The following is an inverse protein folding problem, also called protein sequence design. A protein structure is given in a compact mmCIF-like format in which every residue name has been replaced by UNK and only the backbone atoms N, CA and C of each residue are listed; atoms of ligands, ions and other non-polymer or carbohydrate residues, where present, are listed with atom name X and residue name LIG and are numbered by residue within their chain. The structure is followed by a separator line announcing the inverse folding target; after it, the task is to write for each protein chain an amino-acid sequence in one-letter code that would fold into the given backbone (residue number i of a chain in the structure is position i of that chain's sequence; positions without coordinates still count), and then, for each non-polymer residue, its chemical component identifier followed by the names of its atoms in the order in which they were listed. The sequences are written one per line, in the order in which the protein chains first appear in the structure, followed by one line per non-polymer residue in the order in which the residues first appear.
data_IF_820899775485
#
_entry.id   IF_820899775485
#
_cell.length_a   1.000
_cell.length_b   1.000
_cell.length_c   1.000
_cell.angle_alpha   90.00
_cell.angle_beta   90.00
_cell.angle_gamma   90.00
#
_symmetry.space_group_name_H-M   'P 1'
#
loop_
_entity.id
_entity.type
_entity.pdbx_description
1 polymer ?
#
# COMPACT_ATOMS: atom_id res chain seq x y z
N UNK A 1 -16.34 -14.75 -5.58
CA UNK A 1 -15.05 -13.47 -5.13
C UNK A 1 -14.06 -14.39 -3.98
N UNK A 2 -12.69 -14.40 -4.02
CA UNK A 2 -11.86 -14.40 -2.99
C UNK A 2 -11.29 -13.52 -2.69
N UNK A 3 -11.99 -13.01 -1.29
CA UNK A 3 -11.72 -11.64 -0.49
C UNK A 3 -10.97 -12.15 0.77
N UNK A 4 -9.80 -11.61 1.20
CA UNK A 4 -9.76 -11.87 2.16
C UNK A 4 -9.38 -10.38 3.32
N UNK A 5 -9.75 -10.33 4.35
CA UNK A 5 -10.09 -9.20 5.25
C UNK A 5 -9.48 -9.35 6.42
N UNK A 6 -8.35 -8.61 7.16
CA UNK A 6 -7.74 -8.74 8.38
C UNK A 6 -7.95 -6.96 9.15
N UNK A 7 -8.39 -7.47 10.06
CA UNK A 7 -8.83 -6.01 10.48
C UNK A 7 -8.00 -6.35 11.78
N UNK A 8 -7.03 -4.87 12.47
CA UNK A 8 -6.46 -5.18 13.92
C UNK A 8 -7.10 -3.70 14.07
N UNK A 9 -7.72 -3.20 14.91
CA UNK A 9 -7.84 -2.60 15.77
C UNK A 9 -7.35 -2.36 17.27
N UNK A 10 -6.73 -2.00 18.20
CA UNK A 10 -7.16 -1.88 19.66
C UNK A 10 -8.36 -1.13 19.71
N UNK A 11 -9.54 -2.25 19.66
CA UNK A 11 -11.02 -1.22 20.01
C UNK A 11 -11.55 -0.98 19.13
N UNK A 12 -12.22 -1.14 17.84
CA UNK A 12 -13.39 -0.37 17.47
C UNK A 12 -14.24 -1.69 16.80
N UNK A 13 -15.33 -1.69 17.12
CA UNK A 13 -16.32 -2.76 16.25
C UNK A 13 -16.81 -2.64 14.77
N UNK A 14 -16.33 -3.50 13.81
CA UNK A 14 -16.83 -3.42 12.32
C UNK A 14 -17.38 -5.20 12.34
N UNK A 15 -18.47 -5.08 11.76
CA UNK A 15 -19.12 -6.59 11.51
C UNK A 15 -18.74 -6.67 9.71
N UNK A 16 -17.79 -7.01 9.80
CA UNK A 16 -17.90 -8.28 8.61
C UNK A 16 -16.90 -9.45 8.54
N UNK A 17 -17.40 -10.37 7.71
CA UNK A 17 -16.54 -11.74 7.66
C UNK A 17 -14.52 -11.45 7.48
N UNK A 18 -14.68 -10.98 8.98
CA UNK A 18 -12.77 -11.12 9.35
C UNK A 18 -12.25 -12.24 9.68
N UNK A 19 -10.94 -12.90 9.07
CA UNK A 19 -9.73 -13.10 9.74
C UNK A 19 -8.87 -13.11 10.66
N UNK A 20 -9.19 -12.96 12.30
CA UNK A 20 -8.67 -12.21 13.03
C UNK A 20 -7.63 -12.91 12.95
N UNK A 21 -6.09 -11.95 12.65
CA UNK A 21 -4.70 -12.16 12.70
C UNK A 21 -4.85 -12.32 13.98
N UNK A 22 -5.24 -11.90 15.10
CA UNK A 22 -5.04 -11.97 16.43
C UNK A 22 -4.77 -12.87 16.81
N UNK A 23 -5.69 -14.39 16.10
CA UNK A 23 -5.46 -16.04 16.74
C UNK A 23 -4.08 -16.30 15.87
N UNK A 24 -3.36 -15.14 14.90
CA UNK A 24 -2.34 -15.77 14.45
C UNK A 24 -0.66 -15.33 15.05
N UNK A 25 -1.24 -14.44 16.02
CA UNK A 25 -0.13 -13.80 16.38
C UNK A 25 0.70 -14.23 17.74
N UNK A 26 -0.40 -15.31 18.86
CA UNK A 26 -0.22 -15.52 19.91
C UNK A 26 1.20 -16.65 20.20
N UNK A 27 1.22 -17.51 19.13
CA UNK A 27 2.38 -18.66 19.12
C UNK A 27 3.13 -18.75 17.86
N UNK A 28 4.46 -18.95 18.25
CA UNK A 28 5.82 -19.23 17.60
C UNK A 28 5.42 -20.36 16.31
N UNK A 29 4.79 -20.34 15.52
CA UNK A 29 4.68 -20.83 14.46
C UNK A 29 4.64 -20.26 13.20
N UNK A 30 5.68 -19.51 12.55
CA UNK A 30 6.14 -18.02 11.62
C UNK A 30 6.08 -19.09 10.82
N UNK A 31 6.23 -20.29 10.71
CA UNK A 31 6.13 -21.02 9.28
C UNK A 31 4.73 -21.28 8.83
N UNK A 32 4.15 -21.61 9.68
CA UNK A 32 2.73 -22.02 9.17
C UNK A 32 1.82 -20.46 8.78
N UNK A 33 2.50 -19.53 9.28
CA UNK A 33 1.62 -18.07 8.71
C UNK A 33 1.56 -17.83 8.07
N UNK A 34 3.38 -17.90 7.47
CA UNK A 34 4.08 -17.68 5.81
C UNK A 34 3.34 -18.62 4.64
N UNK A 35 3.15 -19.98 5.51
CA UNK A 35 2.75 -21.29 4.83
C UNK A 35 0.69 -21.12 4.61
N UNK A 36 0.44 -20.66 4.73
CA UNK A 36 -1.22 -20.65 5.09
C UNK A 36 -1.62 -19.49 4.26
N UNK A 37 -0.21 -18.51 4.25
CA UNK A 37 -1.15 -17.09 3.40
C UNK A 37 -0.28 -17.44 1.95
N UNK A 38 0.78 -18.13 1.95
CA UNK A 38 1.33 -18.58 0.32
C UNK A 38 0.37 -19.47 -0.04
N UNK A 39 -0.70 -20.47 0.60
CA UNK A 39 -1.61 -21.35 0.01
C UNK A 39 -2.55 -20.76 -0.46
N UNK A 40 -3.05 -19.34 -0.54
CA UNK A 40 -3.72 -18.76 -0.83
C UNK A 40 -3.59 -18.05 -2.39
N UNK A 41 -3.38 -19.06 -3.12
CA UNK A 41 -2.83 -19.01 -4.93
C UNK A 41 -4.39 -18.14 -5.05
N UNK A 42 -5.30 -18.54 -4.79
CA UNK A 42 -6.77 -17.81 -5.93
C UNK A 42 -7.32 -16.73 -5.46
N UNK A 43 -6.41 -15.73 -4.54
CA UNK A 43 -6.81 -14.54 -3.74
C UNK A 43 -7.00 -13.61 -4.73
N UNK A 44 -8.13 -13.09 -5.07
CA UNK A 44 -8.38 -11.24 -6.14
C UNK A 44 -8.42 -10.40 -5.40
N UNK A 45 -9.09 -10.34 -3.73
CA UNK A 45 -8.56 -9.31 -3.25
C UNK A 45 -8.22 -9.40 -1.63
N UNK A 46 -7.01 -8.62 -1.37
CA UNK A 46 -6.69 -8.76 -0.01
C UNK A 46 -6.68 -7.19 0.78
N UNK A 47 -7.13 -7.47 2.11
CA UNK A 47 -7.38 -6.19 2.46
C UNK A 47 -6.67 -6.52 4.24
N UNK A 48 -5.88 -5.82 4.17
CA UNK A 48 -5.09 -5.91 5.47
C UNK A 48 -4.91 -4.24 6.41
N UNK A 49 -5.37 -4.14 7.75
CA UNK A 49 -5.99 -3.46 8.25
C UNK A 49 -4.93 -3.02 9.80
N UNK A 50 -3.68 -2.78 9.76
CA UNK A 50 -2.76 -2.31 10.94
C UNK A 50 -2.74 -1.36 11.23
N UNK A 51 -2.76 -0.66 12.37
CA UNK A 51 -2.73 0.76 12.82
C UNK A 51 -2.02 1.08 13.98
N UNK A 52 -1.09 1.36 14.42
CA UNK A 52 -1.02 1.52 15.71
C UNK A 52 -0.84 -0.09 16.48
N UNK A 53 0.40 -0.69 15.50
CA UNK A 53 1.03 -2.03 15.83
C UNK A 53 2.38 -1.79 15.32
N UNK A 54 3.46 -2.24 16.29
CA UNK A 54 5.11 -2.08 16.05
C UNK A 54 4.90 -3.17 14.43
N UNK A 55 5.69 -3.11 13.28
CA UNK A 55 5.82 -3.89 12.64
C UNK A 55 7.73 -4.65 12.92
N UNK A 56 6.98 -5.64 12.69
CA UNK A 56 7.98 -7.29 12.97
C UNK A 56 8.16 -7.85 11.25
N UNK A 57 9.68 -8.19 11.50
CA UNK A 57 10.16 -8.89 10.53
C UNK A 57 9.17 -10.59 10.23
N UNK A 58 8.31 -10.60 11.33
CA UNK A 58 7.62 -11.45 10.88
C UNK A 58 5.77 -11.09 10.16
N UNK A 59 5.39 -9.91 10.56
CA UNK A 59 4.31 -9.05 9.58
C UNK A 59 4.99 -8.55 8.05
N UNK A 60 6.14 -8.03 8.18
CA UNK A 60 6.94 -8.08 6.34
C UNK A 60 6.83 -9.54 6.20
N UNK A 61 7.52 -10.63 6.23
CA UNK A 61 6.90 -11.54 5.90
C UNK A 61 5.83 -12.29 5.39
N UNK A 62 4.72 -11.91 5.95
CA UNK A 62 3.59 -11.94 5.76
C UNK A 62 2.93 -11.52 4.65
N UNK A 63 2.78 -10.37 4.79
CA UNK A 63 2.44 -9.81 3.54
C UNK A 63 3.24 -9.64 2.29
N UNK A 64 4.48 -10.13 2.11
CA UNK A 64 5.54 -10.32 0.97
C UNK A 64 4.92 -11.63 0.61
N UNK A 65 4.66 -12.76 1.48
CA UNK A 65 4.13 -13.85 0.86
C UNK A 65 3.12 -13.51 0.27
N UNK A 66 2.06 -12.78 0.56
CA UNK A 66 0.80 -13.11 0.13
C UNK A 66 0.68 -12.14 -0.85
N UNK A 67 1.77 -11.11 -1.77
CA UNK A 67 2.36 -10.32 -2.49
C UNK A 67 3.02 -11.22 -3.68
N UNK A 68 3.56 -12.36 -3.47
CA UNK A 68 4.73 -12.83 -4.30
C UNK A 68 3.52 -14.08 -4.73
N UNK A 69 2.71 -14.83 -3.99
CA UNK A 69 1.91 -16.12 -3.89
C UNK A 69 0.71 -15.74 -4.89
N UNK A 70 0.21 -14.53 -4.79
CA UNK A 70 -1.39 -15.02 -5.01
C UNK A 70 -1.50 -13.53 -6.14
N UNK A 71 -0.93 -13.99 -7.19
CA UNK A 71 -1.27 -14.01 -8.51
C UNK A 71 -1.98 -13.85 -8.95
N UNK A 72 -3.01 -13.76 -9.01
CA UNK A 72 -4.72 -13.15 -9.26
C UNK A 72 -5.40 -11.90 -8.70
N UNK A 73 -4.15 -11.30 -7.91
CA UNK A 73 -4.44 -10.51 -6.78
C UNK A 73 -4.78 -8.61 -7.80
N UNK A 74 -6.12 -8.35 -7.45
CA UNK A 74 -6.77 -7.15 -8.37
C UNK A 74 -6.60 -6.35 -7.80
N UNK A 75 -7.03 -6.14 -6.63
CA UNK A 75 -7.26 -5.26 -5.27
C UNK A 75 -6.71 -5.53 -4.30
N UNK A 76 -5.58 -4.80 -3.71
CA UNK A 76 -4.81 -4.72 -2.39
C UNK A 76 -4.79 -3.30 -1.97
N UNK A 77 -5.55 -3.90 -0.46
CA UNK A 77 -5.66 -2.36 0.53
C UNK A 77 -4.87 -2.87 1.88
N UNK A 78 -4.04 -2.05 2.07
CA UNK A 78 -3.09 -1.91 3.28
C UNK A 78 -3.26 -0.50 3.76
N UNK A 79 -4.01 -0.60 4.78
CA UNK A 79 -3.77 0.45 5.76
C UNK A 79 -2.54 0.22 7.09
N UNK A 80 -1.27 0.96 6.97
CA UNK A 80 -0.46 0.25 7.95
C UNK A 80 0.15 2.00 8.35
N UNK A 81 -0.82 2.81 9.00
CA UNK A 81 -0.15 3.97 9.21
C UNK A 81 0.09 3.55 10.95
N UNK A 82 1.23 4.29 11.02
CA UNK A 82 1.50 4.37 12.66
C UNK A 82 1.76 3.03 13.26
N UNK A 83 3.33 2.50 12.42
CA UNK A 83 3.32 1.41 12.76
C UNK A 83 4.91 1.09 12.31
N UNK A 84 5.83 2.08 13.06
CA UNK A 84 7.59 1.84 12.94
C UNK A 84 7.70 1.60 11.49
N UNK A 85 7.42 1.59 10.32
CA UNK A 85 7.49 0.90 9.24
C UNK A 85 9.41 1.83 8.64
N UNK A 86 10.00 0.74 8.51
CA UNK A 86 11.27 1.60 8.11
C UNK A 86 11.54 1.60 6.73
N UNK A 87 12.88 1.59 6.22
CA UNK A 87 12.75 2.03 4.92
C UNK A 87 13.05 0.90 4.40
N UNK A 88 14.08 -0.25 5.20
CA UNK A 88 14.50 -1.72 5.11
C UNK A 88 13.14 -2.66 4.38
N UNK A 89 12.04 -2.11 5.82
CA UNK A 89 10.32 -2.97 6.19
C UNK A 89 9.91 -2.08 4.54
N UNK A 90 9.96 -1.64 4.27
CA UNK A 90 9.36 -0.57 3.00
C UNK A 90 9.79 -1.25 1.31
N UNK A 91 11.33 -1.24 1.77
CA UNK A 91 12.16 -1.71 0.28
C UNK A 91 11.67 -3.56 0.42
N UNK A 92 11.39 -3.91 0.93
CA UNK A 92 10.78 -6.16 1.17
C UNK A 92 9.87 -5.57 0.22
N UNK A 93 8.77 -5.32 1.36
CA UNK A 93 7.32 -4.49 0.56
C UNK A 93 7.48 -4.59 -0.84
N UNK A 94 7.96 -3.71 -1.18
CA UNK A 94 8.49 -2.88 -2.59
C UNK A 94 8.80 -4.18 -3.70
N UNK A 95 9.82 -4.83 -3.10
CA UNK A 95 10.32 -6.09 -3.98
C UNK A 95 9.15 -7.00 -4.29
N UNK A 96 7.91 -7.56 -3.33
CA UNK A 96 7.26 -8.51 -3.46
C UNK A 96 6.30 -7.83 -4.42
N UNK A 97 5.63 -6.49 -3.92
CA UNK A 97 4.75 -5.66 -4.86
C UNK A 97 4.59 -5.47 -6.33
N UNK A 98 6.25 -5.40 -6.54
CA UNK A 98 6.88 -5.16 -8.00
C UNK A 98 6.22 -6.47 -8.89
N UNK A 99 5.95 -7.72 -8.16
CA UNK A 99 5.57 -8.85 -9.02
C UNK A 99 3.83 -8.98 -9.20
N UNK A 100 2.85 -8.06 -8.60
CA UNK A 100 1.65 -8.24 -8.89
C UNK A 100 1.27 -7.31 -9.94
N UNK A 101 1.45 -7.77 -10.82
CA UNK A 101 1.22 -7.39 -12.40
C UNK A 101 -0.27 -7.32 -12.35
N UNK A 102 -1.38 -8.04 -12.18
CA UNK A 102 -2.40 -8.03 -12.20
C UNK A 102 -3.69 -7.03 -11.15
N UNK A 103 -2.97 -6.26 -10.33
CA UNK A 103 -3.25 -5.29 -9.59
C UNK A 103 -4.57 -4.12 -10.10
N UNK A 104 -5.58 -3.72 -10.41
CA UNK A 104 -6.19 -2.82 -10.71
C UNK A 104 -6.42 -1.95 -9.37
N UNK A 105 -6.73 -2.04 -8.51
CA UNK A 105 -7.02 -1.41 -7.46
C UNK A 105 -5.93 -1.35 -6.30
N UNK A 106 -5.31 0.01 -5.52
CA UNK A 106 -4.42 -0.14 -4.86
C UNK A 106 -4.63 1.14 -3.37
N UNK A 107 -5.34 0.59 -2.33
CA UNK A 107 -4.91 1.80 -1.30
C UNK A 107 -3.78 1.21 -0.58
N UNK A 108 -2.96 2.39 -0.55
CA UNK A 108 -1.83 2.07 0.43
C UNK A 108 -1.73 3.53 1.30
N UNK A 109 -1.61 2.80 2.56
CA UNK A 109 -1.76 4.25 3.72
C UNK A 109 -0.32 3.92 4.71
N UNK A 110 0.93 4.48 4.32
CA UNK A 110 1.70 4.76 5.05
C UNK A 110 2.46 5.23 5.79
N UNK A 111 1.36 6.56 6.44
CA UNK A 111 1.59 7.98 6.83
C UNK A 111 1.83 7.34 8.44
N UNK A 112 2.57 8.46 9.43
CA UNK A 112 3.50 8.53 10.19
C UNK A 112 4.59 7.25 10.39
N UNK A 113 4.96 6.70 10.06
CA UNK A 113 5.90 5.28 9.48
C UNK A 113 7.52 6.30 9.42
N UNK A 114 8.73 5.22 9.42
CA UNK A 114 9.91 5.82 9.89
C UNK A 114 10.39 5.52 8.25
N UNK A 115 9.91 6.54 7.26
CA UNK A 115 9.84 6.38 5.76
C UNK A 115 10.59 7.30 4.91
N UNK A 116 11.50 7.21 4.29
CA UNK A 116 12.61 8.16 3.89
C UNK A 116 11.79 8.56 1.88
N UNK A 117 12.47 9.43 1.61
CA UNK A 117 12.37 10.00 0.44
C UNK A 117 13.00 8.74 -0.78
N UNK A 118 14.48 8.13 -0.30
CA UNK A 118 14.30 7.05 -0.78
C UNK A 118 13.81 5.77 -0.50
N UNK A 119 13.22 5.22 0.15
CA UNK A 119 12.39 4.14 0.36
C UNK A 119 10.86 4.29 -1.09
N UNK A 120 10.57 5.40 -0.33
CA UNK A 120 9.49 6.04 -1.37
C UNK A 120 9.81 6.16 -2.65
N UNK A 121 10.62 6.40 -3.09
CA UNK A 121 11.31 6.15 -4.82
C UNK A 121 11.19 4.66 -5.00
N UNK A 122 12.14 4.05 -4.64
CA UNK A 122 11.74 2.37 -4.93
C UNK A 122 10.26 2.07 -4.98
N UNK A 123 9.01 2.18 -4.05
CA UNK A 123 7.44 2.27 -3.98
C UNK A 123 7.42 2.80 -5.32
N UNK A 124 7.32 4.25 -5.51
CA UNK A 124 7.07 4.42 -7.22
C UNK A 124 7.83 3.38 -8.49
N UNK A 125 8.77 3.11 -8.14
CA UNK A 125 9.34 2.45 -9.11
C UNK A 125 8.30 1.10 -9.20
N UNK A 126 8.25 0.44 -7.95
CA UNK A 126 7.60 -0.69 -8.08
C UNK A 126 6.01 -0.83 -8.21
N UNK A 127 5.79 -0.12 -7.92
CA UNK A 127 3.84 0.37 -8.50
C UNK A 127 4.00 0.72 -10.03
N UNK A 128 5.21 1.71 -11.06
CA UNK A 128 5.16 1.52 -12.06
C UNK A 128 4.92 0.75 -12.53
N UNK A 129 5.61 -0.43 -12.35
CA UNK A 129 5.35 -1.86 -13.16
C UNK A 129 4.09 -2.60 -12.85
N UNK A 130 3.39 -2.07 -12.20
CA UNK A 130 1.67 -2.21 -11.76
C UNK A 130 1.10 -1.86 -13.20
N UNK A 131 1.61 -2.02 -14.69
CA UNK A 131 0.53 -1.55 -16.06
C UNK A 131 -0.63 -1.68 -15.78
N UNK A 132 -1.41 -2.86 -15.31
CA UNK A 132 -2.45 -2.98 -14.86
C UNK A 132 -3.48 -1.72 -14.04
N UNK A 133 -2.96 -0.72 -13.01
CA UNK A 133 -3.51 -0.23 -12.05
C UNK A 133 -3.94 1.03 -13.12
N UNK A 134 -5.65 1.27 -12.27
CA UNK A 134 -6.91 1.62 -12.51
C UNK A 134 -7.26 2.66 -11.34
N UNK A 135 -7.01 2.16 -10.06
CA UNK A 135 -7.57 2.86 -8.88
C UNK A 135 -6.29 3.24 -8.21
N UNK A 136 -5.79 4.31 -7.91
CA UNK A 136 -5.12 4.68 -6.57
C UNK A 136 -5.30 5.20 -5.70
N UNK A 137 -5.25 5.10 -4.57
CA UNK A 137 -5.72 5.82 -2.84
C UNK A 137 -3.99 5.88 -2.31
N UNK A 138 -3.80 6.83 -2.36
CA UNK A 138 -2.38 6.39 -1.45
C UNK A 138 -2.10 7.94 -0.38
N UNK A 139 -1.53 7.47 0.75
CA UNK A 139 -1.35 8.44 2.25
C UNK A 139 0.08 8.24 2.42
N UNK A 140 0.93 9.35 2.26
CA UNK A 140 2.43 9.14 2.78
C UNK A 140 2.66 11.09 3.96
N UNK A 141 3.24 10.58 4.36
CA UNK A 141 4.02 11.77 4.92
C UNK A 141 4.32 12.71 3.52
N UNK A 142 4.18 14.61 3.55
CA UNK A 142 4.20 15.48 3.28
C UNK A 142 5.93 15.44 2.68
N UNK A 143 6.57 15.10 3.34
CA UNK A 143 7.97 15.33 2.68
C UNK A 143 8.07 13.84 1.28
N UNK A 144 7.53 12.77 1.55
CA UNK A 144 7.75 11.64 0.47
C UNK A 144 7.18 12.00 -0.21
N UNK A 145 5.47 12.04 -0.43
CA UNK A 145 4.89 11.76 -1.52
C UNK A 145 5.03 13.06 -2.28
N UNK A 146 5.82 13.82 -2.87
CA UNK A 146 6.87 14.27 -3.53
C UNK A 146 7.65 13.61 -4.75
N UNK A 147 8.14 13.16 -3.71
CA UNK A 147 8.96 12.29 -4.14
C UNK A 147 8.69 10.96 -5.21
N UNK A 148 7.65 10.02 -4.21
CA UNK A 148 6.79 9.49 -5.17
C UNK A 148 5.82 10.17 -6.63
N UNK A 149 5.38 11.65 -6.46
CA UNK A 149 4.75 11.98 -8.03
C UNK A 149 5.16 12.03 -8.48
N UNK A 150 6.78 11.88 -9.15
CA UNK A 150 7.62 12.04 -10.07
C UNK A 150 7.14 10.75 -10.88
N UNK A 151 6.62 9.22 -10.58
CA UNK A 151 6.25 8.21 -11.05
C UNK A 151 4.73 8.34 -11.48
N UNK A 152 4.00 8.92 -11.01
CA UNK A 152 3.04 8.73 -11.70
C UNK A 152 2.41 8.90 -13.27
N UNK A 153 3.25 9.50 -13.59
CA UNK A 153 3.33 9.47 -15.55
C UNK A 153 3.38 8.00 -15.40
N UNK A 154 3.89 7.29 -14.93
CA UNK A 154 4.38 6.10 -15.84
C UNK A 154 3.38 4.82 -15.32
N UNK A 155 1.79 5.35 -14.79
CA UNK A 155 0.47 4.42 -14.34
C UNK A 155 -0.06 5.19 -15.65
N UNK A 156 0.27 4.71 -16.60
CA UNK A 156 -0.51 5.62 -18.00
C UNK A 156 -1.93 5.05 -18.05
N UNK A 157 -2.70 3.91 -17.29
CA UNK A 157 -3.86 3.25 -17.20
C UNK A 157 -4.47 4.25 -15.96
N UNK A 158 -4.12 4.45 -15.15
CA UNK A 158 -4.88 5.41 -14.16
C UNK A 158 -5.91 5.87 -14.20
N UNK A 159 -7.18 5.57 -14.12
CA UNK A 159 -8.59 6.86 -14.44
C UNK A 159 -8.83 7.67 -12.60
N UNK A 160 -8.44 7.12 -11.63
CA UNK A 160 -8.97 7.08 -10.38
C UNK A 160 -7.28 7.31 -9.47
N UNK A 161 -7.27 8.73 -9.16
CA UNK A 161 -6.04 8.82 -8.09
C UNK A 161 -6.51 9.52 -7.04
N UNK A 162 -6.34 8.94 -6.00
CA UNK A 162 -6.89 9.94 -4.41
C UNK A 162 -5.27 10.23 -4.11
N UNK A 163 -5.13 11.27 -3.33
CA UNK A 163 -3.71 11.67 -2.71
C UNK A 163 -3.91 12.59 -1.52
N UNK A 164 -3.58 11.67 -0.45
CA UNK A 164 -3.87 12.65 1.24
C UNK A 164 -2.06 13.15 0.96
N UNK A 165 -1.99 14.41 1.83
CA UNK A 165 -1.23 15.20 1.70
C UNK A 165 -1.42 15.59 3.34
N UNK A 166 -0.20 15.05 4.47
CA UNK A 166 -0.39 15.67 5.88
C UNK A 166 -0.51 17.12 5.86
N UNK A 167 -0.39 17.85 7.14
CA UNK A 167 -0.18 19.28 7.79
C UNK A 167 0.85 20.02 7.57
N UNK A 168 1.77 19.42 7.39
CA UNK A 168 3.32 20.17 7.07
C UNK A 168 3.42 21.24 5.42
N UNK A 169 3.26 22.19 5.60
CA UNK A 169 3.28 23.24 4.54
C UNK A 169 3.96 22.56 3.33
N UNK A 170 3.12 22.21 2.18
CA UNK A 170 3.70 21.77 0.89
C UNK A 170 3.83 23.43 0.36
N UNK A 171 4.97 23.45 -0.09
CA UNK A 171 5.35 24.87 -0.75
C UNK A 171 4.79 25.07 -1.70
N UNK A 172 4.59 26.39 -2.59
CA UNK A 172 3.59 26.41 -3.94
C UNK A 172 4.19 25.76 -4.93
N UNK A 173 6.15 25.42 -4.91
CA UNK A 173 6.23 24.35 -5.83
C UNK A 173 6.33 23.35 -5.99
N UNK A 174 6.20 23.04 -4.67
CA UNK A 174 5.85 21.37 -4.19
C UNK A 174 4.72 21.22 -5.44
N UNK A 175 3.21 22.01 -4.58
CA UNK A 175 1.89 21.83 -5.58
C UNK A 175 2.00 21.97 -7.07
N UNK A 176 2.55 22.44 -7.55
CA UNK A 176 2.89 22.89 -9.03
C UNK A 176 3.40 22.08 -9.97
N UNK A 177 4.63 21.47 -8.88
CA UNK A 177 5.05 20.25 -9.86
C UNK A 177 4.50 18.73 -9.72
N UNK A 178 3.26 18.64 -8.49
CA UNK A 178 2.51 17.68 -7.99
C UNK A 178 1.72 17.93 -9.37
N UNK A 179 0.72 18.75 -9.53
CA UNK A 179 0.19 19.15 -10.83
C UNK A 179 0.60 18.82 -12.27
N UNK A 180 1.45 19.14 -12.29
CA UNK A 180 2.82 18.76 -13.54
C UNK A 180 2.62 17.63 -14.34
N UNK A 181 2.86 16.43 -12.97
CA UNK A 181 2.88 15.24 -12.30
C UNK A 181 1.20 14.75 -12.75
N UNK A 182 0.81 15.24 -12.27
CA UNK A 182 -0.94 14.67 -12.75
C UNK A 182 -1.57 15.03 -13.80
N UNK A 183 -0.70 16.46 -14.39
CA UNK A 183 -1.26 16.34 -15.74
C UNK A 183 -0.80 15.35 -16.67
N UNK A 184 -0.06 14.52 -16.71
CA UNK A 184 0.88 13.64 -17.73
C UNK A 184 -0.22 12.43 -17.71
N UNK A 185 -1.39 11.94 -16.95
CA UNK A 185 -2.02 11.21 -16.30
C UNK A 185 -2.94 11.27 -17.65
N UNK A 186 -2.74 11.33 -18.93
CA UNK A 186 -4.03 11.16 -20.18
C UNK A 186 -5.29 10.25 -19.92
N UNK A 187 -5.17 9.47 -19.07
CA UNK A 187 -6.88 8.77 -18.82
C UNK A 187 -7.43 8.92 -17.91
N UNK A 188 -6.99 9.88 -16.66
CA UNK A 188 -7.62 10.48 -15.73
C UNK A 188 -9.09 11.25 -15.34
N UNK A 189 -10.12 10.13 -14.91
CA UNK A 189 -11.05 10.64 -14.90
C UNK A 189 -11.72 11.08 -13.54
N UNK A 190 -11.12 10.66 -12.70
CA UNK A 190 -11.17 11.02 -11.00
C UNK A 190 -9.95 11.50 -10.25
N UNK A 191 -9.88 12.92 -9.74
CA UNK A 191 -8.61 13.29 -9.19
C UNK A 191 -9.27 13.49 -7.68
N UNK A 192 -8.49 13.10 -6.69
CA UNK A 192 -9.11 14.15 -5.51
C UNK A 192 -7.35 14.13 -4.77
N UNK A 193 -7.19 15.42 -4.51
CA UNK A 193 -5.64 15.77 -3.76
C UNK A 193 -6.62 16.28 -2.71
N UNK A 194 -6.23 15.95 -1.48
CA UNK A 194 -6.64 16.58 -0.13
C UNK A 194 -5.48 16.92 0.72
N UNK A 195 -5.58 18.05 1.09
CA UNK A 195 -4.42 18.69 2.33
C UNK A 195 -5.26 18.83 3.89
N UNK A 196 -4.47 17.86 4.33
CA UNK A 196 -5.32 18.10 5.74
C UNK A 196 -4.57 19.15 6.82
#
# INVERSE_FOLDING_TARGET
MKKLTILFAKRLDYESSSILFSDFCKDCNTSKIAQSLSSLTNLSTFELQLVLNSFDQQKTLGICSVLENCKNLSTLKLQLNDNEITDDILSQMCQSLSSCKHILHLELYLDCNSISEQSVTELGSALSKCFNLISLEFWLNDVTIFAFARYLPNMINLRNLKLHLGHDSVSEDQQKQLSIFVLKLKKLVQKQITIY
#
